data_IF_792229881001
#
_entry.id   IF_792229881001
#
_cell.length_a   1.000
_cell.length_b   1.000
_cell.length_c   1.000
_cell.angle_alpha   90.00
_cell.angle_beta   90.00
_cell.angle_gamma   90.00
#
_symmetry.space_group_name_H-M   'P 1'
#
loop_
_entity.id
_entity.type
_entity.pdbx_description
1 polymer ?
#
# COMPACT_ATOMS: atom_id res chain seq x y z
N UNK A 1 6.48 -13.37 -13.47
CA UNK A 1 5.77 -14.63 -12.90
C UNK A 1 6.17 -13.76 -11.63
N UNK A 2 4.46 -13.97 -10.50
CA UNK A 2 4.58 -13.60 -9.38
C UNK A 2 4.60 -15.41 -8.86
N UNK A 3 5.59 -15.31 -7.81
CA UNK A 3 5.47 -16.14 -7.10
C UNK A 3 5.16 -16.27 -5.35
N UNK A 4 4.12 -17.33 -5.03
CA UNK A 4 4.10 -17.34 -3.95
C UNK A 4 3.80 -18.90 -3.29
N UNK A 5 4.56 -18.72 -1.95
CA UNK A 5 4.78 -19.76 -1.11
C UNK A 5 3.38 -20.36 -0.11
N UNK A 6 2.38 -19.30 -0.25
CA UNK A 6 0.98 -20.04 0.83
C UNK A 6 -0.05 -19.83 0.24
N UNK A 7 -0.19 -19.91 -1.09
CA UNK A 7 -1.17 -19.61 -1.54
C UNK A 7 -1.25 -21.73 -2.73
N UNK A 8 -2.66 -21.84 -2.43
CA UNK A 8 -2.70 -22.89 -3.04
C UNK A 8 -3.30 -22.41 -4.97
N UNK A 9 -2.70 -23.77 -5.64
CA UNK A 9 -2.76 -23.18 -7.65
C UNK A 9 -4.49 -23.30 -7.52
N UNK A 10 -5.49 -22.25 -6.70
CA UNK A 10 -6.31 -22.35 -7.18
C UNK A 10 -6.43 -21.13 -7.74
N UNK A 11 -8.07 -20.92 -8.55
CA UNK A 11 -8.41 -19.65 -9.99
C UNK A 11 -9.71 -18.83 -8.68
N UNK A 12 -9.31 -17.72 -8.67
CA UNK A 12 -10.02 -16.51 -7.91
C UNK A 12 -10.89 -15.90 -9.36
N UNK A 13 -12.11 -15.66 -9.05
CA UNK A 13 -12.74 -14.87 -9.99
C UNK A 13 -12.74 -13.21 -9.87
N UNK A 14 -11.81 -12.44 -10.19
CA UNK A 14 -11.62 -11.02 -10.00
C UNK A 14 -12.52 -10.20 -10.98
N UNK A 15 -13.10 -8.94 -10.59
CA UNK A 15 -13.52 -7.85 -11.88
C UNK A 15 -12.26 -7.03 -12.56
N UNK A 16 -12.07 -7.33 -13.47
CA UNK A 16 -11.38 -6.52 -14.29
C UNK A 16 -12.30 -5.60 -14.58
N UNK A 17 -11.58 -4.32 -15.19
CA UNK A 17 -12.08 -2.98 -15.86
C UNK A 17 -11.42 -3.06 -16.82
N UNK A 18 -11.83 -3.12 -17.96
CA UNK A 18 -11.31 -3.29 -19.27
C UNK A 18 -11.02 -1.68 -19.94
N UNK A 19 -10.19 -1.51 -20.40
CA UNK A 19 -9.88 0.26 -21.18
C UNK A 19 -11.17 1.12 -21.95
N UNK A 20 -12.40 0.12 -21.92
CA UNK A 20 -13.78 0.65 -22.22
C UNK A 20 -14.55 0.68 -21.36
N UNK A 21 -14.39 0.42 -20.11
CA UNK A 21 -14.87 0.95 -19.15
C UNK A 21 -15.68 -0.42 -18.79
N UNK A 22 -16.10 -1.47 -19.58
CA UNK A 22 -16.94 -2.36 -18.77
C UNK A 22 -16.03 -3.43 -18.08
N UNK A 23 -16.91 -3.79 -17.27
CA UNK A 23 -16.07 -4.96 -16.24
C UNK A 23 -16.54 -5.90 -16.51
N UNK A 24 -15.44 -7.13 -16.67
CA UNK A 24 -15.44 -8.51 -17.23
C UNK A 24 -14.98 -9.05 -15.98
N UNK A 25 -15.62 -10.65 -15.64
CA UNK A 25 -15.00 -11.29 -14.71
C UNK A 25 -13.93 -12.36 -14.93
N UNK A 26 -12.77 -12.15 -14.70
CA UNK A 26 -11.28 -12.62 -15.39
C UNK A 26 -11.36 -13.97 -13.68
N UNK A 27 -10.59 -15.19 -14.64
CA UNK A 27 -9.53 -15.75 -13.81
C UNK A 27 -9.00 -15.81 -13.61
N UNK A 28 -8.29 -15.47 -12.16
CA UNK A 28 -6.58 -14.78 -11.68
C UNK A 28 -6.69 -16.00 -10.77
N UNK A 29 -5.51 -16.39 -10.12
CA UNK A 29 -4.79 -17.05 -9.31
C UNK A 29 -4.96 -16.00 -8.00
N UNK A 30 -5.82 -17.16 -7.09
CA UNK A 30 -5.83 -16.12 -5.92
C UNK A 30 -4.18 -15.69 -5.52
N UNK A 31 -3.43 -15.96 -5.49
CA UNK A 31 -2.36 -14.96 -5.03
C UNK A 31 -2.41 -13.92 -5.89
N UNK A 32 -2.61 -13.41 -6.81
CA UNK A 32 -2.74 -11.98 -7.44
C UNK A 32 -3.45 -11.20 -6.97
N UNK A 33 -4.77 -11.98 -6.67
CA UNK A 33 -5.73 -11.50 -5.85
C UNK A 33 -5.72 -10.73 -4.13
N UNK A 34 -5.08 -11.44 -3.90
CA UNK A 34 -4.60 -11.34 -2.51
C UNK A 34 -3.51 -10.09 -2.64
N UNK A 35 -2.32 -10.64 -3.49
CA UNK A 35 -1.37 -9.83 -3.64
C UNK A 35 -1.76 -7.65 -4.22
N UNK A 36 -2.86 -8.15 -4.99
CA UNK A 36 -3.38 -6.95 -5.83
C UNK A 36 -4.07 -6.04 -4.41
N UNK A 37 -4.85 -6.48 -3.30
CA UNK A 37 -5.48 -6.26 -1.91
C UNK A 37 -4.66 -6.14 -1.15
N UNK A 38 -3.54 -6.38 -1.19
CA UNK A 38 -2.75 -5.95 0.04
C UNK A 38 -1.45 -4.72 -0.27
N UNK A 39 -1.15 -5.12 -2.00
CA UNK A 39 0.11 -3.96 -2.60
C UNK A 39 0.00 -2.72 -1.75
N UNK A 40 -1.38 -2.11 -2.04
CA UNK A 40 -1.57 -0.83 -1.82
C UNK A 40 -1.48 -0.10 0.04
N UNK A 41 -1.41 -1.16 0.49
CA UNK A 41 -1.02 -0.75 1.81
C UNK A 41 0.00 0.01 2.28
N UNK A 42 1.31 -0.19 1.91
CA UNK A 42 2.83 0.27 2.39
C UNK A 42 2.45 2.07 1.31
N UNK A 43 1.51 2.25 -0.14
CA UNK A 43 1.50 3.49 -0.25
C UNK A 43 0.91 4.30 0.25
N UNK A 44 -0.48 3.50 0.88
CA UNK A 44 -1.41 4.18 1.51
C UNK A 44 -0.93 4.71 3.45
N UNK A 45 0.23 4.06 3.79
CA UNK A 45 0.58 4.69 5.06
C UNK A 45 1.81 5.46 4.50
N UNK A 46 2.46 5.41 3.28
CA UNK A 46 3.60 6.66 2.91
C UNK A 46 2.73 8.35 2.52
N UNK A 47 1.42 8.11 1.78
CA UNK A 47 0.67 8.82 1.70
C UNK A 47 0.34 9.66 2.99
N UNK A 48 -0.03 8.98 3.72
CA UNK A 48 -0.41 9.08 5.25
C UNK A 48 0.59 9.94 6.09
N UNK A 49 1.87 9.79 6.03
CA UNK A 49 2.86 10.01 6.38
C UNK A 49 3.09 11.14 5.66
N UNK A 50 3.13 11.47 4.12
CA UNK A 50 3.81 12.58 3.24
C UNK A 50 2.52 13.65 3.35
N UNK A 51 1.39 13.77 3.60
CA UNK A 51 -0.24 14.43 4.08
C UNK A 51 0.54 15.81 5.27
N UNK A 52 1.23 14.59 6.00
CA UNK A 52 1.62 15.96 7.44
C UNK A 52 2.95 15.95 7.42
N UNK A 53 3.87 15.96 5.69
CA UNK A 53 5.34 16.13 5.56
C UNK A 53 5.68 17.46 5.96
N UNK A 54 6.51 17.81 7.32
CA UNK A 54 7.26 19.16 7.35
C UNK A 54 8.21 18.90 6.80
N UNK A 55 8.03 19.33 5.06
CA UNK A 55 9.24 19.12 3.99
C UNK A 55 9.78 20.74 4.16
N UNK A 56 10.83 20.49 5.44
CA UNK A 56 11.12 21.87 6.08
C UNK A 56 12.85 21.86 5.05
N UNK A 57 12.56 22.60 4.31
CA UNK A 57 14.13 22.82 3.77
C UNK A 57 15.04 23.17 5.01
N UNK A 58 16.20 21.99 4.89
CA UNK A 58 17.07 21.77 5.85
C UNK A 58 18.26 21.34 5.23
N UNK A 59 19.53 21.74 5.47
CA UNK A 59 20.97 21.29 5.04
C UNK A 59 22.02 20.18 5.51
N UNK A 60 20.52 19.65 6.49
CA UNK A 60 21.28 18.75 7.21
C UNK A 60 20.35 17.41 7.09
N UNK A 61 20.72 15.84 6.47
CA UNK A 61 20.33 15.33 5.93
C UNK A 61 19.25 14.35 7.51
N UNK A 62 19.72 14.32 8.33
CA UNK A 62 19.75 13.67 9.76
C UNK A 62 18.12 14.33 10.46
N UNK A 63 17.77 15.87 10.02
CA UNK A 63 16.64 16.16 10.27
C UNK A 63 15.37 15.49 9.30
N UNK A 64 15.49 15.36 8.59
CA UNK A 64 14.99 14.85 7.49
C UNK A 64 14.34 13.22 8.00
N UNK A 65 14.94 12.44 8.35
CA UNK A 65 15.01 11.19 9.02
C UNK A 65 14.01 11.64 10.69
N UNK A 66 14.69 12.35 11.78
CA UNK A 66 13.85 12.56 12.67
C UNK A 66 12.68 13.02 11.99
N UNK A 67 12.13 13.90 11.73
CA UNK A 67 11.00 14.10 11.61
C UNK A 67 10.03 13.03 10.47
N UNK A 68 10.53 12.42 9.66
CA UNK A 68 9.77 11.31 8.98
C UNK A 68 9.35 9.98 10.24
N UNK A 69 10.31 9.87 10.83
CA UNK A 69 10.05 8.96 11.92
C UNK A 69 9.03 9.34 13.11
N UNK A 70 9.01 10.76 13.55
CA UNK A 70 8.33 11.71 14.30
C UNK A 70 6.50 11.60 13.58
N UNK A 71 6.72 11.62 12.38
CA UNK A 71 5.53 11.33 11.77
C UNK A 71 5.00 10.16 11.76
N UNK A 72 5.80 9.19 11.40
CA UNK A 72 4.88 7.96 11.23
C UNK A 72 4.61 7.40 12.84
N UNK A 73 5.75 7.96 13.72
CA UNK A 73 5.21 7.55 15.21
C UNK A 73 3.83 8.09 15.39
N UNK A 74 3.47 9.25 15.05
CA UNK A 74 2.05 10.12 15.16
C UNK A 74 1.09 9.06 14.82
N UNK A 75 1.10 8.95 13.42
CA UNK A 75 0.21 7.69 12.52
C UNK A 75 -0.01 7.02 13.35
N UNK A 76 1.03 6.41 13.53
CA UNK A 76 0.48 4.50 14.79
C UNK A 76 -0.16 4.90 15.79
N UNK A 77 0.20 5.93 16.23
CA UNK A 77 -0.60 6.39 18.00
C UNK A 77 -1.64 6.51 17.47
N UNK A 78 -2.32 7.13 16.77
CA UNK A 78 -3.22 7.25 15.89
C UNK A 78 -3.96 6.04 15.71
N UNK A 79 -3.53 5.05 14.67
CA UNK A 79 -4.07 3.93 14.33
C UNK A 79 -4.37 3.09 16.18
N UNK A 80 -3.29 3.08 16.91
CA UNK A 80 -3.57 2.32 18.07
C UNK A 80 -4.53 3.25 19.28
N UNK A 81 -4.68 4.31 18.67
CA UNK A 81 -5.49 4.86 19.42
C UNK A 81 -7.18 4.75 19.14
N UNK A 82 -7.77 4.19 17.89
CA UNK A 82 -8.69 3.77 17.32
C UNK A 82 -9.21 2.39 17.17
#
# INVERSE_FOLDING_TARGET
>A
MMQSNCHETKDAKENLTMKNGSKEEFKCPVAIEFYNKIMGEVDLADQMANLYGLDHKSCKWWKKVFFHLLMSAVVNSWIAYC
#
